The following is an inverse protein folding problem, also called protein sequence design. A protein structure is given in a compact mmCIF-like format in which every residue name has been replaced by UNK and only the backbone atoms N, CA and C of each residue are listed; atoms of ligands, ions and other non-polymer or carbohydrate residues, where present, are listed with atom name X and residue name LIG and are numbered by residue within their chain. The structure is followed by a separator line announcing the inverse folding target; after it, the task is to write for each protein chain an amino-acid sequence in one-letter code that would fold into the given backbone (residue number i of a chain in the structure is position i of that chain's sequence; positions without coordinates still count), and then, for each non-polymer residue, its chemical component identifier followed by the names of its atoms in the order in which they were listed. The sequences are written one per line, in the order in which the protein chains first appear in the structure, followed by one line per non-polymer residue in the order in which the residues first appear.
data_IF_433847436656
#
_entry.id   IF_433847436656
#
_cell.length_a   1.000
_cell.length_b   1.000
_cell.length_c   1.000
_cell.angle_alpha   90.00
_cell.angle_beta   90.00
_cell.angle_gamma   90.00
#
_symmetry.space_group_name_H-M   'P 1'
#
loop_
_entity.id
_entity.type
_entity.pdbx_description
1 polymer ?
#
# COMPACT_ATOMS: atom_id res chain seq x y z
N UNK A 1 -50.70 -46.91 -7.14
CA UNK A 1 -49.69 -47.53 -5.91
C UNK A 1 -48.41 -46.82 -6.56
N UNK A 2 -47.43 -46.20 -5.63
CA UNK A 2 -46.64 -46.14 -5.12
C UNK A 2 -45.30 -45.11 -6.82
N UNK A 3 -44.84 -44.72 -7.26
CA UNK A 3 -44.20 -43.30 -6.18
C UNK A 3 -43.25 -42.22 -6.51
N UNK A 4 -43.83 -41.20 -5.63
CA UNK A 4 -43.11 -40.02 -5.94
C UNK A 4 -41.15 -39.98 -5.56
N UNK A 5 -40.40 -39.60 -6.67
CA UNK A 5 -39.05 -39.25 -6.42
C UNK A 5 -38.52 -38.18 -7.30
N UNK A 6 -38.67 -36.84 -7.16
CA UNK A 6 -37.99 -36.47 -6.41
C UNK A 6 -35.66 -36.74 -6.78
N UNK A 7 -35.54 -36.60 -7.93
CA UNK A 7 -33.84 -35.46 -7.19
C UNK A 7 -33.96 -34.40 -8.57
N UNK A 8 -34.05 -33.27 -7.71
CA UNK A 8 -33.37 -32.25 -8.23
C UNK A 8 -31.59 -32.61 -7.05
N UNK A 9 -30.63 -32.42 -8.48
CA UNK A 9 -29.70 -32.27 -8.05
C UNK A 9 -28.60 -31.19 -9.14
N UNK A 10 -28.51 -30.27 -8.31
CA UNK A 10 -27.47 -28.96 -8.45
C UNK A 10 -26.64 -29.77 -8.62
N UNK A 11 -25.42 -29.11 -9.49
CA UNK A 11 -24.41 -29.77 -9.98
C UNK A 11 -23.19 -28.05 -10.61
N UNK A 12 -23.58 -26.66 -9.97
CA UNK A 12 -23.25 -25.63 -10.05
C UNK A 12 -21.69 -25.47 -9.19
N UNK A 13 -20.70 -25.93 -9.46
CA UNK A 13 -19.36 -26.23 -9.21
C UNK A 13 -19.10 -24.35 -8.72
N UNK A 14 -19.60 -23.86 -8.23
CA UNK A 14 -19.03 -22.59 -8.49
C UNK A 14 -17.46 -22.44 -7.59
N UNK A 15 -16.89 -22.62 -8.33
CA UNK A 15 -15.43 -22.35 -8.37
C UNK A 15 -15.10 -21.12 -7.79
N UNK A 16 -14.76 -21.14 -6.22
CA UNK A 16 -14.60 -19.79 -5.38
C UNK A 16 -13.26 -19.26 -5.97
N UNK A 17 -13.10 -18.74 -7.16
CA UNK A 17 -11.82 -18.06 -7.25
C UNK A 17 -11.78 -16.38 -5.97
N UNK A 18 -11.27 -17.09 -5.03
CA UNK A 18 -11.33 -16.07 -3.88
C UNK A 18 -9.79 -15.10 -4.74
N UNK A 19 -10.54 -14.08 -5.13
CA UNK A 19 -9.62 -13.16 -5.98
C UNK A 19 -9.33 -12.51 -4.93
N UNK A 20 -7.42 -12.72 -4.63
CA UNK A 20 -7.11 -11.75 -3.61
C UNK A 20 -7.16 -10.91 -3.76
N UNK A 21 -7.89 -10.12 -3.49
CA UNK A 21 -8.41 -9.10 -4.06
C UNK A 21 -7.51 -7.80 -3.11
N UNK A 22 -6.16 -7.02 -3.87
CA UNK A 22 -5.73 -6.04 -3.63
C UNK A 22 -5.36 -5.74 -2.03
N UNK A 23 -5.67 -6.34 -1.43
CA UNK A 23 -5.79 -5.81 0.16
C UNK A 23 -4.59 -6.12 0.87
N UNK A 24 -3.20 -6.23 -0.32
CA UNK A 24 -1.74 -5.92 0.30
C UNK A 24 -1.31 -5.11 -0.03
N UNK A 25 -1.71 -4.03 -0.47
CA UNK A 25 -1.18 -2.60 -0.72
C UNK A 25 -1.81 -1.53 0.33
N UNK A 26 -2.98 -1.96 1.21
CA UNK A 26 -3.65 -1.23 2.64
C UNK A 26 -2.92 -1.14 3.45
N UNK A 27 -2.01 -1.94 3.91
CA UNK A 27 -1.43 -2.24 4.77
C UNK A 27 -0.34 -1.09 4.97
N UNK A 28 0.84 -1.13 3.13
CA UNK A 28 1.89 -0.16 3.29
C UNK A 28 1.48 1.14 3.39
N UNK A 29 0.19 1.80 2.59
CA UNK A 29 -0.44 3.56 2.90
C UNK A 29 -0.83 3.73 4.24
N UNK A 30 -1.57 2.61 5.00
CA UNK A 30 -1.77 2.61 6.46
C UNK A 30 -0.80 3.00 7.14
N UNK A 31 0.16 2.42 7.19
CA UNK A 31 1.82 2.54 7.72
C UNK A 31 2.44 4.11 7.35
N UNK A 32 2.39 4.41 5.72
CA UNK A 32 2.99 5.67 5.66
C UNK A 32 2.16 6.67 6.38
N UNK A 33 0.33 6.38 6.19
CA UNK A 33 -0.50 7.57 6.66
C UNK A 33 -0.06 7.58 8.12
N UNK A 34 0.02 6.55 9.07
CA UNK A 34 0.02 6.67 10.46
C UNK A 34 1.57 7.70 10.34
N UNK A 35 2.67 7.04 9.86
CA UNK A 35 4.26 7.91 10.19
C UNK A 35 4.31 8.97 9.65
N UNK A 36 3.82 9.42 9.10
CA UNK A 36 3.42 10.81 8.51
C UNK A 36 2.64 12.18 8.70
N UNK A 37 2.23 11.74 9.86
CA UNK A 37 0.84 11.97 10.24
C UNK A 37 -0.16 12.12 9.69
N UNK A 38 -1.08 11.71 8.46
CA UNK A 38 -1.56 12.67 7.45
C UNK A 38 -3.26 11.98 7.44
N UNK A 39 -3.26 11.41 8.82
CA UNK A 39 -4.79 11.79 9.11
C UNK A 39 -5.14 12.70 10.17
N UNK A 40 -4.20 13.19 10.85
CA UNK A 40 -4.26 14.02 12.01
C UNK A 40 -2.99 15.31 11.40
N UNK A 41 -3.15 15.64 10.65
CA UNK A 41 -1.58 16.65 10.48
C UNK A 41 -1.68 18.35 11.27
N UNK A 42 -0.78 18.39 11.72
CA UNK A 42 -0.55 19.51 13.04
C UNK A 42 0.47 20.62 11.65
N UNK A 43 0.84 20.71 11.10
CA UNK A 43 2.01 21.66 10.58
C UNK A 43 1.36 22.15 9.38
N UNK A 44 1.46 23.23 8.48
CA UNK A 44 1.30 23.04 7.10
C UNK A 44 1.70 22.18 6.38
N UNK A 45 3.10 21.85 6.41
CA UNK A 45 3.78 20.87 5.34
C UNK A 45 2.92 19.38 5.64
N UNK A 46 2.47 19.25 7.17
CA UNK A 46 1.50 18.06 6.62
C UNK A 46 0.30 17.84 6.57
N UNK A 47 -0.12 19.07 6.45
CA UNK A 47 -1.61 19.60 5.47
C UNK A 47 -1.29 19.10 4.21
N UNK A 48 0.22 19.89 4.00
CA UNK A 48 0.03 19.84 2.10
C UNK A 48 0.43 18.25 1.66
N UNK A 49 0.71 17.73 2.85
CA UNK A 49 1.39 16.39 2.27
C UNK A 49 -0.07 15.72 2.08
N UNK A 50 -0.98 15.57 3.50
CA UNK A 50 -1.80 15.27 3.70
C UNK A 50 -3.35 15.71 2.17
N UNK A 51 -3.17 16.56 2.27
CA UNK A 51 -3.83 16.62 0.90
C UNK A 51 -3.50 16.15 -0.42
N UNK A 52 -2.23 16.36 -0.68
CA UNK A 52 -1.52 15.78 -1.83
C UNK A 52 -1.62 13.80 -2.10
N UNK A 53 -1.37 13.63 -0.78
CA UNK A 53 -2.06 11.68 -0.49
C UNK A 53 -3.24 11.42 -0.47
N UNK A 54 -3.96 12.26 -0.24
CA UNK A 54 -5.36 11.89 -0.49
C UNK A 54 -5.79 11.88 -2.21
N UNK A 55 -4.75 13.02 -2.81
CA UNK A 55 -5.21 13.35 -4.49
C UNK A 55 -4.99 11.89 -5.31
N UNK A 56 -3.19 11.59 -4.55
CA UNK A 56 -3.07 10.45 -5.31
C UNK A 56 -2.93 8.96 -5.46
N UNK A 57 -3.35 9.15 -4.11
CA UNK A 57 -3.77 7.40 -3.23
C UNK A 57 -3.12 6.43 -3.69
N UNK A 58 -3.17 5.46 -4.45
CA UNK A 58 -2.91 3.96 -4.98
C UNK A 58 -1.30 5.09 -5.94
N UNK A 59 -1.07 5.91 -6.78
CA UNK A 59 -0.04 6.78 -7.28
C UNK A 59 0.76 7.47 -6.78
N UNK A 60 1.01 6.62 -5.25
CA UNK A 60 1.91 7.13 -4.15
C UNK A 60 3.04 6.27 -4.23
N UNK A 61 3.16 5.39 -5.03
CA UNK A 61 3.73 4.16 -5.45
C UNK A 61 3.88 3.43 -7.16
N UNK A 62 2.28 3.60 -7.56
CA UNK A 62 2.18 3.59 -8.74
C UNK A 62 2.10 4.31 -9.70
N UNK A 63 2.10 3.97 -11.06
CA UNK A 63 2.26 4.70 -11.65
C UNK A 63 1.49 4.26 -13.10
N UNK A 64 0.72 5.05 -14.37
CA UNK A 64 0.35 4.43 -15.16
C UNK A 64 -1.04 3.85 -14.73
N UNK A 65 -1.52 3.29 -16.00
CA UNK A 65 -2.80 2.42 -16.09
C UNK A 65 -3.03 0.78 -14.93
N UNK A 66 -1.44 0.67 -14.35
CA UNK A 66 -1.47 -0.48 -14.05
C UNK A 66 -0.82 -0.50 -13.21
N UNK A 67 -1.67 -1.09 -11.94
CA UNK A 67 -0.82 -1.59 -10.44
C UNK A 67 0.32 -2.63 -10.45
N UNK A 68 0.96 -2.86 -11.55
CA UNK A 68 2.27 -3.50 -11.43
C UNK A 68 3.40 -2.40 -11.78
N UNK A 69 2.65 -1.49 -12.26
CA UNK A 69 3.59 -0.64 -12.80
C UNK A 69 4.28 0.70 -11.58
N UNK A 70 5.46 0.63 -11.18
CA UNK A 70 5.37 1.36 -9.66
C UNK A 70 6.59 2.40 -10.32
N UNK A 71 6.18 3.75 -9.67
CA UNK A 71 6.48 4.53 -9.84
C UNK A 71 8.33 4.79 -9.02
N UNK A 72 9.32 5.46 -9.24
CA UNK A 72 10.29 5.26 -8.72
C UNK A 72 10.17 4.95 -7.06
N UNK A 73 9.30 5.62 -6.41
CA UNK A 73 9.53 5.67 -4.96
C UNK A 73 9.19 4.17 -4.55
N UNK A 74 7.58 3.60 -5.38
CA UNK A 74 7.16 2.24 -5.44
C UNK A 74 8.69 1.29 -5.43
N UNK A 75 9.59 1.46 -6.64
CA UNK A 75 10.20 0.72 -7.16
C UNK A 75 11.26 0.85 -5.64
N UNK A 76 11.50 1.57 -5.21
CA UNK A 76 12.83 1.49 -4.47
C UNK A 76 12.32 1.16 -2.94
N UNK A 77 11.25 1.11 -2.60
CA UNK A 77 10.13 0.62 -1.39
C UNK A 77 10.51 -1.17 -1.86
N UNK A 78 10.02 -1.57 -3.39
CA UNK A 78 10.23 -2.95 -3.25
C UNK A 78 11.36 -3.40 -3.19
N UNK A 79 12.42 -3.11 -3.20
CA UNK A 79 14.07 -3.65 -3.39
C UNK A 79 14.21 -3.78 -1.21
N UNK A 80 13.17 -3.16 -0.50
CA UNK A 80 13.93 -2.94 0.96
C UNK A 80 12.74 -3.65 1.18
N UNK A 81 11.69 -4.34 0.34
CA UNK A 81 10.24 -5.29 1.50
C UNK A 81 9.78 -5.98 0.95
N UNK A 82 9.76 -7.22 1.25
CA UNK A 82 9.18 -8.12 0.20
C UNK A 82 8.00 -8.64 0.71
N UNK A 83 7.03 -8.33 -0.19
CA UNK A 83 5.74 -8.15 0.28
C UNK A 83 4.80 -9.33 0.43
N UNK A 84 5.57 -10.55 0.48
CA UNK A 84 4.68 -12.21 0.97
C UNK A 84 5.39 -12.24 2.09
N UNK A 85 6.56 -11.62 2.61
CA UNK A 85 7.14 -11.49 4.40
C UNK A 85 6.34 -10.57 5.14
N UNK A 86 5.77 -9.51 4.71
CA UNK A 86 4.99 -8.53 5.07
C UNK A 86 4.19 -8.89 5.51
N UNK A 87 3.17 -9.26 4.44
CA UNK A 87 1.68 -9.80 4.75
C UNK A 87 1.83 -10.96 5.58
N UNK A 88 2.76 -11.66 5.89
CA UNK A 88 2.72 -12.70 6.41
C UNK A 88 3.07 -12.23 8.14
N UNK A 89 3.82 -11.33 8.03
CA UNK A 89 4.21 -11.03 9.51
C UNK A 89 3.64 -10.32 10.20
N UNK A 90 2.26 -9.53 9.39
CA UNK A 90 1.47 -8.67 9.53
C UNK A 90 0.17 -9.33 9.93
N UNK A 91 0.43 -10.97 9.66
CA UNK A 91 -1.27 -11.99 10.14
C UNK A 91 -0.72 -12.52 11.05
N UNK A 92 0.55 -12.47 11.39
CA UNK A 92 1.02 -12.89 12.75
C UNK A 92 0.81 -12.24 14.06
N UNK A 93 1.58 -10.85 13.81
CA UNK A 93 1.74 -9.78 14.48
C UNK A 93 1.46 -8.13 13.75
N UNK A 94 0.61 -8.00 13.77
CA UNK A 94 0.11 -6.90 13.01
C UNK A 94 1.38 -5.23 13.53
N UNK A 95 1.94 -5.11 15.13
CA UNK A 95 2.25 -4.13 15.45
C UNK A 95 3.71 -4.31 15.27
N UNK A 96 4.34 -5.58 15.53
CA UNK A 96 5.98 -5.70 15.01
C UNK A 96 5.84 -5.36 13.21
N UNK A 97 5.35 -6.02 12.63
CA UNK A 97 5.45 -5.51 11.15
C UNK A 97 5.00 -4.41 10.93
N UNK A 98 4.38 -3.80 11.58
CA UNK A 98 4.35 -2.11 11.21
C UNK A 98 5.18 -1.23 11.68
N UNK A 99 6.09 -1.40 12.96
CA UNK A 99 7.28 -1.39 13.32
C UNK A 99 8.96 -1.86 12.53
N UNK A 100 8.31 -2.82 12.04
CA UNK A 100 9.50 -3.24 10.78
C UNK A 100 9.51 -2.00 9.46
N UNK A 101 7.96 -2.02 9.41
CA UNK A 101 7.95 -1.63 8.04
C UNK A 101 8.08 0.42 8.14
N UNK A 102 7.87 1.02 9.55
CA UNK A 102 8.07 2.37 9.70
C UNK A 102 9.85 2.27 9.60
N UNK A 103 10.26 1.32 10.02
CA UNK A 103 11.93 1.31 10.23
C UNK A 103 12.56 1.25 8.32
N UNK A 104 11.57 0.57 7.31
CA UNK A 104 12.41 0.78 6.07
C UNK A 104 11.56 1.97 5.57
N UNK A 105 10.46 2.53 5.99
CA UNK A 105 10.22 3.94 6.01
C UNK A 105 11.72 4.88 6.08
N UNK A 106 12.18 5.00 7.41
CA UNK A 106 13.06 5.65 7.75
C UNK A 106 14.41 5.19 6.78
N UNK A 107 14.33 4.56 6.54
CA UNK A 107 15.57 4.29 5.42
C UNK A 107 15.01 4.68 3.95
N UNK A 108 14.36 4.50 3.99
CA UNK A 108 14.04 5.24 2.19
C UNK A 108 13.88 6.87 2.64
N UNK A 109 13.64 7.27 3.52
CA UNK A 109 13.53 8.87 3.76
C UNK A 109 15.35 9.67 3.44
N UNK A 110 16.12 8.50 3.44
CA UNK A 110 17.51 8.82 3.23
C UNK A 110 17.76 8.18 1.35
N UNK A 111 16.67 7.71 0.87
CA UNK A 111 17.31 7.74 -0.73
C UNK A 111 16.90 8.69 -1.44
N UNK A 112 17.54 8.98 -2.12
CA UNK A 112 17.49 9.86 -3.44
C UNK A 112 16.44 9.71 -4.32
N UNK A 113 15.44 11.08 -4.51
CA UNK A 113 14.33 10.73 -5.11
C UNK A 113 14.74 10.85 -7.11
N UNK A 114 14.53 10.68 -7.71
CA UNK A 114 15.05 11.16 -9.54
C UNK A 114 15.02 12.61 -9.18
N UNK A 115 14.69 13.71 -8.58
CA UNK A 115 15.20 15.22 -8.70
C UNK A 115 15.95 15.59 -7.94
N UNK A 116 16.65 14.43 -7.17
CA UNK A 116 18.31 14.75 -6.61
C UNK A 116 17.75 15.03 -4.97
N UNK A 117 16.25 15.36 -4.73
CA UNK A 117 16.29 15.65 -2.92
C UNK A 117 16.06 13.81 -2.53
N UNK A 118 16.24 14.05 -1.49
CA UNK A 118 15.77 12.45 -0.45
C UNK A 118 14.19 12.85 -0.28
N UNK A 119 13.90 11.41 -0.39
CA UNK A 119 12.43 11.09 -0.12
C UNK A 119 12.08 11.85 1.47
N UNK A 120 12.42 11.78 2.32
CA UNK A 120 12.51 12.06 3.51
C UNK A 120 12.26 13.94 3.40
N UNK A 121 13.57 14.68 2.49
CA UNK A 121 13.16 16.00 2.22
C UNK A 121 12.14 16.33 1.85
N UNK A 122 11.47 15.59 0.64
CA UNK A 122 10.74 16.09 0.18
C UNK A 122 9.21 15.69 1.01
N UNK A 123 8.73 14.64 1.65
CA UNK A 123 7.84 14.35 2.33
C UNK A 123 7.79 15.37 3.66
N UNK A 124 9.45 15.94 4.56
CA UNK A 124 9.19 16.70 5.16
C UNK A 124 8.64 18.20 4.77
N UNK A 125 9.10 18.74 3.63
CA UNK A 125 8.95 19.84 2.82
C UNK A 125 6.96 19.85 2.55
N UNK A 126 6.45 18.43 2.58
CA UNK A 126 4.91 18.62 2.18
C UNK A 126 4.63 18.05 1.02
N UNK A 127 5.55 17.38 0.06
CA UNK A 127 5.64 17.24 -1.18
C UNK A 127 5.39 15.61 -1.43
N UNK A 128 4.76 15.43 -2.17
CA UNK A 128 5.07 13.22 -2.58
C UNK A 128 5.97 12.71 -2.94
N UNK A 129 6.35 11.94 -2.18
CA UNK A 129 8.09 11.40 -2.55
C UNK A 129 8.04 10.43 -4.17
N UNK A 130 7.70 11.14 -4.97
CA UNK A 130 7.12 10.85 -6.59
C UNK A 130 7.84 12.17 -7.30
N UNK A 131 8.32 11.74 -8.28
CA UNK A 131 8.71 13.09 -9.12
C UNK A 131 6.97 13.65 -9.50
N UNK A 132 6.95 15.08 -9.25
CA UNK A 132 5.97 15.95 -9.66
C UNK A 132 6.04 15.70 -11.33
N UNK A 133 5.19 14.72 -12.00
CA UNK A 133 4.98 15.42 -13.24
C UNK A 133 3.98 16.47 -13.55
#
# INVERSE_FOLDING_TARGET
MKKVLFCLILGAVASVVTADQAFAIKPFMEVFIANYNVKEPKTDSEKALAAAVAEVKCNLCHEGKSKKNRNAYGAAMDELVDKKEFVAARKEDKEKAQKEFTEILVKLEAEKSPTGETYGELIKAGKLPVAAE
#
